data_IF_222993648116
#
_entry.id   IF_222993648116
#
_cell.length_a   1.000
_cell.length_b   1.000
_cell.length_c   1.000
_cell.angle_alpha   90.00
_cell.angle_beta   90.00
_cell.angle_gamma   90.00
#
_symmetry.space_group_name_H-M   'P 1'
#
loop_
_entity.id
_entity.type
_entity.pdbx_description
1 polymer ?
#
# COMPACT_ATOMS: atom_id res chain seq x y z
N UNK A 1 13.96 6.78 24.07
CA UNK A 1 13.88 6.48 23.13
C UNK A 1 13.94 7.28 21.63
N UNK A 2 14.89 8.39 22.15
CA UNK A 2 14.68 9.75 21.12
C UNK A 2 16.49 9.56 20.41
N UNK A 3 16.82 8.89 20.72
CA UNK A 3 18.06 7.91 19.96
C UNK A 3 17.43 7.46 18.35
N UNK A 4 16.33 7.88 17.86
CA UNK A 4 16.20 6.67 16.99
C UNK A 4 16.84 6.48 16.35
N UNK A 5 17.87 6.94 15.11
CA UNK A 5 18.96 6.32 14.35
C UNK A 5 19.92 5.67 15.25
N UNK A 6 20.37 5.70 16.49
CA UNK A 6 21.12 4.75 17.10
C UNK A 6 20.53 3.74 17.72
N UNK A 7 19.65 4.06 17.68
CA UNK A 7 18.34 2.16 18.04
C UNK A 7 18.34 1.31 17.11
N UNK A 8 17.80 1.96 15.83
CA UNK A 8 17.10 1.15 14.88
C UNK A 8 18.51 0.53 14.17
N UNK A 9 19.74 1.69 13.91
CA UNK A 9 20.66 0.99 13.61
C UNK A 9 21.55 -0.10 14.37
N UNK A 10 21.34 -0.07 15.52
CA UNK A 10 21.85 -1.56 16.37
C UNK A 10 20.87 -2.44 16.19
N UNK A 11 19.81 -2.50 15.84
CA UNK A 11 18.70 -3.27 15.30
C UNK A 11 18.79 -4.15 14.04
N UNK A 12 19.59 -3.35 13.06
CA UNK A 12 19.90 -3.96 11.80
C UNK A 12 21.12 -5.10 11.99
N UNK A 13 20.60 -6.54 11.83
CA UNK A 13 21.53 -7.54 12.17
C UNK A 13 22.03 -7.93 10.92
N UNK A 14 23.26 -9.00 10.93
CA UNK A 14 23.94 -9.56 10.32
C UNK A 14 23.46 -9.87 9.23
N UNK A 15 22.17 -10.42 9.41
CA UNK A 15 21.09 -11.31 8.35
C UNK A 15 20.31 -10.28 8.16
N UNK A 16 19.08 -11.07 6.90
CA UNK A 16 17.87 -10.24 7.35
C UNK A 16 17.48 -9.01 6.54
N UNK A 17 18.97 -7.98 6.24
CA UNK A 17 18.84 -6.42 6.36
C UNK A 17 18.09 -6.10 4.81
N UNK A 18 18.15 -6.93 3.49
CA UNK A 18 18.25 -6.42 2.14
C UNK A 18 17.01 -7.54 2.15
N UNK A 19 15.47 -7.06 3.17
CA UNK A 19 14.44 -7.56 2.27
C UNK A 19 13.44 -6.72 3.58
N UNK A 20 12.15 -7.59 3.09
CA UNK A 20 10.72 -7.08 4.13
C UNK A 20 10.58 -8.77 5.31
N UNK A 21 11.97 -8.90 5.62
CA UNK A 21 11.90 -10.01 6.28
C UNK A 21 11.56 -10.14 8.14
N UNK A 22 11.16 -11.25 8.51
CA UNK A 22 10.72 -11.02 9.81
C UNK A 22 11.53 -9.66 10.88
N UNK A 23 12.41 -9.73 10.56
CA UNK A 23 13.46 -8.73 10.97
C UNK A 23 13.46 -7.37 10.94
N UNK A 24 13.17 -7.09 9.58
CA UNK A 24 13.08 -5.61 9.19
C UNK A 24 11.60 -5.35 9.67
N UNK A 25 10.49 -6.25 9.58
CA UNK A 25 9.51 -6.14 9.73
C UNK A 25 9.65 -5.30 11.17
N UNK A 26 10.01 -6.18 12.21
CA UNK A 26 10.31 -6.33 14.05
C UNK A 26 10.86 -4.82 13.77
N UNK A 27 11.88 -4.35 13.20
CA UNK A 27 12.49 -2.99 12.73
C UNK A 27 11.48 -2.08 12.78
N UNK A 28 10.65 -1.80 11.83
CA UNK A 28 9.88 -1.54 11.13
C UNK A 28 8.68 -0.30 12.31
N UNK A 29 8.01 -1.53 13.29
CA UNK A 29 7.44 -1.55 13.70
C UNK A 29 7.75 -0.89 15.06
N UNK A 30 8.86 -1.13 15.14
CA UNK A 30 10.15 -0.49 16.31
C UNK A 30 10.11 0.97 16.36
N UNK A 31 10.55 1.24 15.14
CA UNK A 31 11.25 2.80 14.49
C UNK A 31 9.35 3.34 14.24
N UNK A 32 8.49 2.77 14.27
CA UNK A 32 7.16 3.58 14.24
C UNK A 32 6.60 4.03 15.75
N UNK A 33 6.93 3.28 16.62
CA UNK A 33 6.74 3.70 18.01
C UNK A 33 7.54 4.78 18.65
N UNK A 34 9.27 4.55 18.19
CA UNK A 34 10.04 5.61 18.87
C UNK A 34 9.44 7.23 18.14
N UNK A 35 8.98 7.20 16.87
CA UNK A 35 8.78 8.32 16.58
C UNK A 35 7.54 9.09 16.66
N UNK A 36 6.41 7.98 16.54
CA UNK A 36 5.59 8.28 17.70
C UNK A 36 5.49 9.01 19.14
N UNK A 37 6.19 8.27 19.66
CA UNK A 37 7.11 8.54 21.27
C UNK A 37 7.99 10.11 21.14
N UNK A 38 8.72 10.28 20.02
CA UNK A 38 9.14 11.13 19.92
C UNK A 38 8.64 12.55 19.43
N UNK A 39 7.05 12.37 18.63
CA UNK A 39 6.26 13.70 18.53
C UNK A 39 5.31 13.94 19.80
N UNK A 40 5.37 12.45 20.80
CA UNK A 40 4.69 12.52 21.80
C UNK A 40 5.48 13.44 23.16
N UNK A 41 6.42 13.51 23.03
CA UNK A 41 7.52 13.91 23.64
C UNK A 41 7.76 15.58 23.33
N UNK A 42 7.45 16.23 22.30
CA UNK A 42 7.81 17.45 21.65
C UNK A 42 6.11 17.89 21.62
N UNK A 43 5.32 17.24 22.23
CA UNK A 43 4.00 18.02 21.87
C UNK A 43 3.66 18.22 20.56
N UNK A 44 4.04 17.46 19.43
CA UNK A 44 4.19 17.74 18.19
C UNK A 44 3.22 16.38 17.63
N UNK A 45 2.55 16.78 16.20
CA UNK A 45 2.11 15.89 15.25
C UNK A 45 3.48 14.89 15.07
N UNK A 46 3.50 14.00 14.04
CA UNK A 46 4.66 13.19 13.41
C UNK A 46 4.94 13.95 12.49
N UNK A 47 3.96 14.18 11.66
CA UNK A 47 4.60 14.81 10.41
C UNK A 47 5.15 16.14 10.42
N UNK A 48 5.21 16.82 11.77
CA UNK A 48 5.91 18.19 12.01
C UNK A 48 7.45 18.01 12.79
N UNK A 49 7.49 16.92 13.14
CA UNK A 49 8.74 16.15 13.90
C UNK A 49 9.84 15.76 12.57
N UNK A 50 8.89 15.17 11.43
CA UNK A 50 9.48 14.90 10.12
C UNK A 50 10.01 16.14 9.48
N UNK A 51 9.68 17.12 9.65
CA UNK A 51 10.51 18.36 9.22
C UNK A 51 9.07 19.32 8.89
N UNK A 52 8.23 19.48 8.94
CA UNK A 52 6.72 19.77 8.84
C UNK A 52 6.02 19.28 7.40
N UNK A 53 4.62 19.78 7.57
CA UNK A 53 3.50 19.34 6.16
C UNK A 53 4.17 19.97 5.18
N UNK A 54 3.93 18.98 3.95
CA UNK A 54 4.40 20.25 2.89
C UNK A 54 2.69 20.43 1.90
N UNK A 55 2.21 19.73 2.73
CA UNK A 55 0.46 19.76 2.46
C UNK A 55 -0.90 20.21 3.50
N UNK A 56 -1.35 20.58 2.91
CA UNK A 56 -2.96 20.49 3.74
C UNK A 56 -3.61 19.41 4.08
N UNK A 57 -3.74 18.84 2.80
CA UNK A 57 -4.27 17.28 2.62
C UNK A 57 -3.42 16.31 1.52
N UNK A 58 -3.74 15.16 1.18
CA UNK A 58 -3.60 14.64 0.63
C UNK A 58 -4.47 13.77 0.08
N UNK A 59 -4.16 13.80 -1.56
CA UNK A 59 -5.47 12.66 -2.11
C UNK A 59 -5.57 11.07 -1.78
N UNK A 60 -6.37 10.21 -1.74
CA UNK A 60 -6.55 9.37 -1.48
C UNK A 60 -7.01 8.12 -2.95
N UNK A 61 -6.40 6.98 -2.69
CA UNK A 61 -6.87 6.11 -4.02
C UNK A 61 -7.88 4.97 -2.42
N UNK A 62 -8.74 4.66 -2.93
CA UNK A 62 -9.33 2.96 -2.94
C UNK A 62 -8.88 1.96 -3.28
N UNK A 63 -7.94 1.31 -2.47
CA UNK A 63 -7.82 -0.34 -2.55
C UNK A 63 -9.03 -1.21 -2.37
N UNK A 64 -9.53 -1.91 -3.53
CA UNK A 64 -11.14 -2.11 -3.54
C UNK A 64 -11.33 -4.08 -3.05
N UNK A 65 -10.43 -3.69 -1.77
CA UNK A 65 -10.54 -5.09 -0.45
C UNK A 65 -11.98 -5.14 0.31
N UNK A 66 -12.18 -6.02 0.46
CA UNK A 66 -13.79 -6.47 1.18
C UNK A 66 -13.37 -6.31 2.67
N UNK A 67 -14.32 -6.51 3.59
CA UNK A 67 -14.24 -6.37 5.29
C UNK A 67 -13.30 -7.51 5.19
N UNK A 68 -13.77 -8.78 4.83
CA UNK A 68 -13.14 -9.83 5.46
C UNK A 68 -11.64 -9.96 4.86
N UNK A 69 -11.07 -9.15 3.79
CA UNK A 69 -9.88 -9.56 3.22
C UNK A 69 -9.00 -9.91 4.00
N UNK A 70 -8.00 -10.69 4.31
CA UNK A 70 -7.15 -11.03 4.81
C UNK A 70 -7.16 -10.66 6.22
N UNK A 71 -8.21 -11.55 6.94
CA UNK A 71 -8.79 -11.66 8.48
C UNK A 71 -8.31 -12.87 8.97
N UNK A 72 -8.67 -13.87 8.68
CA UNK A 72 -8.19 -15.50 8.86
C UNK A 72 -7.43 -16.13 8.54
N UNK A 73 -6.61 -15.76 7.75
CA UNK A 73 -5.34 -16.65 7.14
C UNK A 73 -3.76 -16.38 7.08
N UNK A 74 -2.75 -16.88 6.81
CA UNK A 74 -1.63 -16.73 7.19
C UNK A 74 -0.87 -16.70 6.00
N UNK A 75 -1.24 -16.85 4.81
CA UNK A 75 -0.99 -16.94 3.91
C UNK A 75 -1.43 -15.64 2.89
N UNK A 76 -1.30 -14.90 1.70
CA UNK A 76 -1.55 -14.48 0.61
C UNK A 76 -2.19 -14.72 -0.91
N UNK A 77 -2.91 -15.51 -0.72
CA UNK A 77 -3.68 -16.05 -2.17
C UNK A 77 -5.63 -15.63 -1.88
N UNK A 78 -5.56 -15.68 -3.43
CA UNK A 78 -7.78 -15.84 -3.82
C UNK A 78 -8.21 -16.15 -2.99
N UNK A 79 -7.64 -17.65 -2.25
CA UNK A 79 -8.63 -17.93 -1.62
C UNK A 79 -9.24 -17.59 0.01
N UNK A 80 -8.36 -16.39 0.27
CA UNK A 80 -7.95 -15.77 1.06
C UNK A 80 -9.27 -14.43 1.26
N UNK A 81 -9.63 -14.34 0.00
CA UNK A 81 -10.60 -12.83 -0.29
C UNK A 81 -11.69 -13.17 0.45
N UNK A 82 -12.48 -13.71 0.97
CA UNK A 82 -13.56 -14.15 2.41
C UNK A 82 -14.92 -13.87 1.10
N UNK A 83 -15.19 -13.96 -0.12
CA UNK A 83 -16.06 -13.82 -0.99
C UNK A 83 -17.43 -14.09 -0.46
N UNK A 84 -17.70 -14.76 0.41
CA UNK A 84 -19.21 -16.06 0.39
C UNK A 84 -19.95 -15.24 1.35
N UNK A 85 -20.15 -13.75 2.29
CA UNK A 85 -20.99 -13.05 3.13
C UNK A 85 -20.74 -11.93 3.15
N UNK A 86 -21.89 -10.90 3.12
CA UNK A 86 -21.97 -9.53 3.08
C UNK A 86 -22.19 -9.29 4.26
N UNK A 87 -20.74 -8.59 4.63
CA UNK A 87 -20.43 -7.94 6.22
C UNK A 87 -20.72 -6.36 6.32
N UNK A 88 -21.02 -5.77 5.28
CA UNK A 88 -21.61 -3.88 5.29
C UNK A 88 -21.82 -3.67 4.00
N UNK A 89 -21.77 -2.39 3.58
CA UNK A 89 -22.08 -1.50 2.20
C UNK A 89 -20.75 -1.78 1.47
N UNK A 90 -19.59 -1.92 1.90
CA UNK A 90 -18.63 -1.66 0.94
C UNK A 90 -17.76 -3.63 0.92
N UNK A 91 -18.18 -4.04 0.47
CA UNK A 91 -17.68 -5.16 -0.40
C UNK A 91 -16.89 -5.22 -1.59
N UNK A 92 -15.92 -4.43 -1.36
CA UNK A 92 -15.51 -3.77 -3.28
C UNK A 92 -14.56 -4.92 -3.78
N UNK A 93 -14.01 -6.03 -2.94
CA UNK A 93 -13.93 -7.31 -3.61
C UNK A 93 -14.04 -7.64 -4.61
N UNK A 94 -15.66 -8.40 -3.81
CA UNK A 94 -16.59 -8.95 -4.87
C UNK A 94 -17.36 -7.84 -5.85
N UNK A 95 -17.71 -6.36 -5.09
CA UNK A 95 -17.96 -5.79 -6.63
C UNK A 95 -16.89 -5.37 -7.51
N UNK A 96 -15.64 -5.26 -7.34
CA UNK A 96 -14.78 -4.98 -8.74
C UNK A 96 -14.77 -6.31 -9.46
N UNK A 97 -14.79 -7.35 -9.34
CA UNK A 97 -14.95 -8.71 -9.54
C UNK A 97 -16.58 -8.97 -10.64
N UNK A 98 -17.62 -8.60 -10.41
CA UNK A 98 -18.76 -8.38 -10.57
C UNK A 98 -19.27 -7.29 -10.68
N UNK A 99 -19.44 -5.81 -10.33
CA UNK A 99 -20.15 -4.71 -10.05
C UNK A 99 -19.50 -3.61 -10.51
N UNK A 100 -17.78 -3.32 -11.28
CA UNK A 100 -16.82 -2.99 -11.16
C UNK A 100 -17.53 -1.31 -11.69
N UNK A 101 -18.57 -1.21 -12.60
CA UNK A 101 -19.11 0.15 -12.78
C UNK A 101 -19.78 0.17 -11.64
N UNK A 102 -20.35 0.08 -10.45
CA UNK A 102 -21.54 0.22 -9.13
C UNK A 102 -20.47 0.91 -8.22
N UNK A 103 -18.81 0.12 -8.42
CA UNK A 103 -18.07 0.44 -7.72
C UNK A 103 -17.74 1.59 -7.94
N UNK A 104 -16.87 1.72 -9.25
CA UNK A 104 -16.92 3.20 -9.42
C UNK A 104 -17.67 4.63 -9.16
N UNK A 105 -18.82 4.42 -9.40
CA UNK A 105 -19.63 4.94 -8.96
C UNK A 105 -19.50 5.72 -7.35
N UNK A 106 -19.72 4.62 -6.51
CA UNK A 106 -20.22 5.10 -5.23
C UNK A 106 -18.28 5.45 -4.68
N UNK A 107 -17.54 4.98 -5.37
CA UNK A 107 -15.64 5.87 -4.90
C UNK A 107 -16.53 7.48 -4.85
N UNK A 108 -16.76 7.63 -6.06
CA UNK A 108 -16.94 8.89 -6.83
C UNK A 108 -17.87 9.64 -6.46
N UNK A 109 -18.99 9.20 -5.85
CA UNK A 109 -19.70 10.07 -4.94
C UNK A 109 -19.25 10.29 -3.68
N UNK A 110 -17.99 9.14 -3.31
CA UNK A 110 -17.14 9.93 -2.34
C UNK A 110 -16.08 11.13 -2.51
N UNK A 111 -16.06 11.13 -3.49
CA UNK A 111 -15.30 12.21 -4.18
C UNK A 111 -13.95 11.58 -4.46
N UNK A 112 -14.03 9.62 -4.20
CA UNK A 112 -12.72 9.31 -4.63
C UNK A 112 -12.20 9.04 -6.05
N UNK A 113 -11.39 9.30 -6.35
CA UNK A 113 -11.00 9.54 -7.91
C UNK A 113 -10.07 8.60 -8.40
N UNK A 114 -9.97 7.61 -7.39
CA UNK A 114 -8.34 6.92 -7.85
C UNK A 114 -9.32 5.46 -7.09
N UNK A 115 -8.87 4.00 -7.86
CA UNK A 115 -9.00 2.76 -7.24
C UNK A 115 -7.55 1.96 -7.75
N UNK A 116 -7.43 0.22 -7.15
CA UNK A 116 -6.54 -0.56 -7.31
C UNK A 116 -7.39 -1.98 -7.24
N UNK A 117 -7.36 -2.74 -8.17
CA UNK A 117 -8.16 -3.63 -8.49
C UNK A 117 -6.91 -4.99 -9.28
N UNK A 118 -6.97 -5.91 -8.88
CA UNK A 118 -6.31 -7.30 -8.91
C UNK A 118 -7.00 -8.50 -9.58
N UNK A 119 -7.44 -7.78 -10.69
CA UNK A 119 -8.57 -9.80 -11.35
C UNK A 119 -7.61 -10.36 -12.21
N UNK A 120 -6.34 -10.12 -11.84
CA UNK A 120 -5.54 -11.25 -12.87
C UNK A 120 -5.42 -12.38 -11.61
N UNK A 121 -5.20 -12.12 -10.35
CA UNK A 121 -4.55 -13.50 -9.62
C UNK A 121 -5.10 -14.41 -9.56
N UNK A 122 -6.20 -15.05 -10.18
CA UNK A 122 -6.44 -16.34 -9.86
C UNK A 122 -6.10 -16.97 -10.96
N UNK A 123 -6.00 -15.88 -11.97
CA UNK A 123 -4.99 -16.74 -13.41
C UNK A 123 -3.59 -16.82 -13.20
N UNK A 124 -2.94 -16.44 -12.59
CA UNK A 124 -1.74 -16.81 -11.97
C UNK A 124 -1.47 -17.63 -11.37
N UNK A 125 -2.31 -17.90 -10.49
CA UNK A 125 -2.53 -19.15 -9.73
C UNK A 125 -2.62 -20.44 -10.37
N UNK A 126 -3.52 -20.03 -11.18
CA UNK A 126 -3.59 -21.44 -12.10
C UNK A 126 -2.73 -22.06 -12.33
N UNK A 127 -1.04 -21.43 -13.32
CA UNK A 127 -0.40 -21.35 -13.81
C UNK A 127 0.97 -21.01 -13.32
N UNK A 128 1.43 -20.92 -11.85
CA UNK A 128 2.47 -20.16 -11.74
C UNK A 128 2.78 -18.90 -12.27
N UNK A 129 1.80 -18.30 -12.70
CA UNK A 129 2.16 -17.23 -13.55
C UNK A 129 2.98 -17.21 -14.69
N UNK A 130 2.70 -18.25 -15.41
CA UNK A 130 4.04 -18.89 -16.40
C UNK A 130 2.75 -18.46 -17.95
N UNK A 131 1.55 -18.30 -17.55
CA UNK A 131 0.68 -18.20 -19.09
C UNK A 131 -0.45 -18.01 -18.69
N UNK A 132 -1.26 -16.85 -19.37
CA UNK A 132 -2.73 -16.63 -19.37
C UNK A 132 -3.35 -16.74 -20.73
N UNK A 133 -4.44 -17.73 -20.73
CA UNK A 133 -5.19 -18.09 -21.91
C UNK A 133 -5.73 -16.65 -22.48
N UNK A 134 -6.01 -16.45 -23.89
CA UNK A 134 -6.69 -15.48 -24.71
C UNK A 134 -8.19 -15.50 -24.18
N UNK A 135 -8.71 -16.38 -23.65
CA UNK A 135 -10.49 -16.25 -22.59
C UNK A 135 -10.03 -15.77 -21.19
N UNK A 136 -8.92 -16.25 -20.66
CA UNK A 136 -8.69 -15.97 -19.46
C UNK A 136 -8.39 -14.50 -19.17
N UNK A 137 -7.60 -13.98 -19.99
CA UNK A 137 -7.20 -12.22 -20.30
C UNK A 137 -8.14 -11.66 -20.43
N UNK A 138 -8.67 -12.10 -21.40
CA UNK A 138 -10.34 -11.04 -21.79
C UNK A 138 -11.21 -10.82 -20.73
N UNK A 139 -11.60 -12.49 -20.55
CA UNK A 139 -12.61 -11.98 -18.72
C UNK A 139 -12.09 -11.21 -17.80
N UNK A 140 -10.24 -11.23 -17.23
CA UNK A 140 -9.90 -10.57 -16.67
C UNK A 140 -9.48 -8.59 -16.56
N UNK A 141 -9.75 -9.04 -18.32
CA UNK A 141 -9.80 -7.04 -18.40
C UNK A 141 -11.45 -6.51 -18.65
N UNK A 142 -12.61 -7.24 -18.13
CA UNK A 142 -13.58 -7.11 -18.21
C UNK A 142 -14.18 -5.89 -17.08
N UNK A 143 -13.58 -5.80 -16.05
CA UNK A 143 -13.53 -4.83 -15.21
C UNK A 143 -13.43 -3.93 -15.45
N UNK A 144 -12.63 -3.45 -16.48
CA UNK A 144 -11.37 -2.34 -16.47
C UNK A 144 -12.57 -1.71 -17.80
N UNK A 145 -13.15 -2.69 -19.29
CA UNK A 145 -14.21 -2.29 -19.80
C UNK A 145 -15.38 -1.22 -19.11
N UNK A 146 -15.76 -2.14 -18.19
CA UNK A 146 -16.95 -1.82 -17.27
C UNK A 146 -16.75 -0.39 -16.72
N UNK A 147 -15.66 -0.34 -15.67
CA UNK A 147 -15.67 1.21 -15.01
C UNK A 147 -15.12 2.40 -16.49
N UNK A 148 -15.01 1.94 -17.51
CA UNK A 148 -14.28 2.94 -18.66
C UNK A 148 -15.46 3.07 -19.59
N UNK A 149 -16.01 2.07 -19.58
CA UNK A 149 -17.96 2.49 -20.47
C UNK A 149 -18.91 3.60 -19.11
N UNK A 150 -18.57 3.04 -18.03
CA UNK A 150 -19.32 3.79 -17.16
C UNK A 150 -19.04 5.00 -16.29
N UNK A 151 -17.84 5.36 -16.04
CA UNK A 151 -17.00 6.65 -15.35
C UNK A 151 -16.10 7.52 -16.43
N UNK A 152 -15.53 6.61 -17.79
CA UNK A 152 -14.58 7.13 -18.32
C UNK A 152 -13.21 7.51 -17.94
N UNK A 153 -12.49 8.38 -17.60
CA UNK A 153 -11.50 9.41 -17.28
C UNK A 153 -11.45 10.27 -16.17
N UNK A 154 -12.72 10.18 -15.55
CA UNK A 154 -12.97 10.44 -14.01
C UNK A 154 -12.58 9.68 -13.00
N UNK A 155 -11.97 7.97 -13.23
CA UNK A 155 -11.36 7.41 -12.46
C UNK A 155 -9.88 6.52 -13.10
N UNK A 156 -9.11 7.36 -12.42
CA UNK A 156 -7.93 6.74 -12.11
C UNK A 156 -7.80 5.16 -11.70
N UNK A 157 -7.49 4.49 -12.98
CA UNK A 157 -7.22 2.93 -12.48
C UNK A 157 -5.99 2.20 -12.28
N UNK A 158 -5.68 1.83 -11.03
CA UNK A 158 -4.21 1.52 -10.51
C UNK A 158 -4.48 -0.40 -10.56
N UNK A 159 -3.56 -1.01 -11.14
CA UNK A 159 -3.63 -2.43 -11.46
C UNK A 159 -2.72 -2.89 -10.47
N UNK A 160 -2.84 -3.70 -9.68
CA UNK A 160 -2.44 -5.10 -8.81
C UNK A 160 -2.06 -6.20 -9.18
N UNK A 161 -0.51 -6.77 -8.95
CA UNK A 161 -0.41 -7.63 -9.89
C UNK A 161 0.49 -9.16 -8.61
N UNK A 162 0.58 -8.25 -7.48
CA UNK A 162 0.86 -9.05 -6.17
C UNK A 162 2.65 -9.67 -6.39
N UNK A 163 2.86 -9.23 -7.06
CA UNK A 163 4.72 -10.13 -7.82
C UNK A 163 4.27 -11.77 -8.19
N UNK A 164 3.10 -11.95 -8.75
CA UNK A 164 2.34 -13.20 -9.30
C UNK A 164 3.11 -13.79 -11.07
N UNK A 165 3.23 -13.14 -11.41
CA UNK A 165 3.47 -13.11 -13.05
C UNK A 165 4.88 -13.46 -13.28
N UNK A 166 5.46 -13.93 -14.08
CA UNK A 166 6.52 -14.34 -14.86
C UNK A 166 6.78 -13.31 -16.23
N UNK A 167 7.68 -12.58 -16.72
CA UNK A 167 7.42 -11.54 -16.97
C UNK A 167 7.32 -11.98 -18.40
N UNK A 168 7.08 -12.91 -19.76
CA UNK A 168 6.34 -13.29 -20.56
C UNK A 168 5.15 -12.80 -20.58
N UNK A 169 4.16 -13.57 -19.46
CA UNK A 169 2.77 -12.90 -18.97
C UNK A 169 2.55 -11.94 -18.52
N UNK A 170 3.49 -10.89 -18.18
CA UNK A 170 3.29 -9.98 -17.49
C UNK A 170 3.31 -9.22 -18.58
N UNK A 171 4.16 -8.90 -19.37
CA UNK A 171 4.22 -8.04 -20.51
C UNK A 171 3.07 -8.48 -21.83
N UNK A 172 2.27 -9.39 -21.92
CA UNK A 172 1.72 -9.77 -22.53
C UNK A 172 -0.44 -8.90 -21.98
N UNK A 173 -0.39 -9.48 -20.44
CA UNK A 173 -1.30 -8.49 -19.97
C UNK A 173 -0.78 -7.10 -20.07
N UNK A 174 0.40 -6.66 -19.71
CA UNK A 174 0.38 -4.94 -19.98
C UNK A 174 0.32 -4.30 -20.91
N UNK A 175 0.56 -5.13 -22.27
CA UNK A 175 -0.05 -4.60 -23.68
C UNK A 175 -1.42 -4.70 -23.95
N UNK A 176 -2.42 -5.92 -23.21
CA UNK A 176 -3.77 -5.68 -23.54
C UNK A 176 -4.15 -4.60 -22.47
N UNK A 177 -3.79 -3.71 -21.20
CA UNK A 177 -4.02 -2.79 -20.60
C UNK A 177 -3.85 -1.51 -21.38
N UNK A 178 -3.26 -1.74 -22.53
CA UNK A 178 -3.36 -0.44 -22.47
C UNK A 178 -4.23 0.48 -23.28
N UNK A 179 -5.08 -0.33 -23.75
CA UNK A 179 -6.35 0.15 -24.22
C UNK A 179 -7.12 1.18 -23.16
N UNK A 180 -6.69 0.51 -22.04
CA UNK A 180 -7.98 1.27 -20.65
C UNK A 180 -7.03 2.34 -19.73
N UNK A 181 -5.81 2.82 -20.45
CA UNK A 181 -5.39 4.07 -19.82
C UNK A 181 -5.17 4.03 -18.58
N UNK A 182 -4.66 2.43 -17.72
CA UNK A 182 -3.85 2.58 -16.80
C UNK A 182 -3.22 3.05 -15.85
N UNK A 183 -3.39 3.77 -14.78
CA UNK A 183 -2.65 4.71 -13.48
C UNK A 183 -0.89 4.07 -13.71
N UNK A 184 -1.10 3.09 -13.35
CA UNK A 184 -0.05 2.53 -12.93
C UNK A 184 -0.03 0.84 -13.01
N UNK A 185 0.80 0.13 -13.36
CA UNK A 185 1.59 -1.71 -12.69
C UNK A 185 2.12 -1.70 -11.59
N UNK A 186 1.20 -2.14 -10.54
CA UNK A 186 2.07 -2.51 -9.42
C UNK A 186 2.50 -3.65 -9.02
N UNK A 187 3.45 -4.08 -8.89
CA UNK A 187 4.57 -5.41 -8.40
C UNK A 187 4.13 -6.36 -10.04
N UNK A 188 4.26 -5.92 -11.13
CA UNK A 188 3.87 -6.73 -12.07
C UNK A 188 4.70 -8.19 -12.75
N UNK A 189 5.93 -8.51 -11.69
CA UNK A 189 6.56 -9.19 -11.73
C UNK A 189 7.22 -10.00 -10.47
N UNK A 190 8.49 -10.44 -10.13
CA UNK A 190 8.47 -11.21 -8.80
C UNK A 190 9.66 -9.58 -8.45
N UNK A 191 9.94 -8.66 -7.44
CA UNK A 191 10.76 -7.94 -7.38
C UNK A 191 12.39 -8.46 -6.77
N UNK A 192 12.70 -10.03 -7.01
CA UNK A 192 13.73 -10.39 -6.84
C UNK A 192 14.74 -10.14 -7.71
N UNK A 193 14.61 -9.61 -8.60
CA UNK A 193 15.49 -9.57 -10.24
C UNK A 193 15.19 -8.33 -10.83
N UNK A 194 15.34 -7.41 -10.41
CA UNK A 194 15.01 -5.70 -10.57
C UNK A 194 15.34 -5.62 -11.99
N UNK A 195 16.61 -6.04 -12.25
CA UNK A 195 16.78 -5.48 -13.91
C UNK A 195 15.44 -5.64 -15.01
N UNK A 196 15.03 -7.18 -14.85
CA UNK A 196 14.06 -7.53 -15.75
C UNK A 196 12.83 -6.65 -15.83
N UNK A 197 12.66 -5.73 -14.61
CA UNK A 197 11.88 -4.21 -14.77
C UNK A 197 11.48 -3.30 -15.85
N UNK A 198 13.10 -3.24 -16.43
CA UNK A 198 13.37 -2.57 -17.98
C UNK A 198 12.45 -3.37 -18.64
N UNK A 199 12.49 -4.54 -18.98
CA UNK A 199 11.73 -4.92 -20.25
C UNK A 199 10.69 -5.50 -19.76
N UNK A 200 9.75 -5.12 -18.63
CA UNK A 200 8.23 -5.10 -18.87
C UNK A 200 7.84 -3.47 -18.89
N UNK A 201 8.62 -2.38 -18.45
CA UNK A 201 8.45 -1.35 -18.52
C UNK A 201 8.36 -1.02 -19.89
N UNK A 202 9.25 -1.06 -21.18
CA UNK A 202 8.94 -1.21 -22.09
C UNK A 202 7.87 -1.74 -23.21
N UNK A 203 7.22 -2.38 -22.44
CA UNK A 203 5.97 -3.35 -23.00
C UNK A 203 4.80 -2.61 -22.24
N UNK A 204 5.10 -1.61 -20.85
CA UNK A 204 3.59 -1.35 -21.00
C UNK A 204 3.35 0.34 -21.00
N UNK A 205 2.59 0.56 -21.30
CA UNK A 205 2.22 2.27 -21.57
C UNK A 205 1.64 2.89 -20.29
N UNK A 206 1.56 1.93 -19.18
CA UNK A 206 1.42 2.75 -17.92
C UNK A 206 3.12 2.27 -16.90
N UNK A 207 3.19 3.21 -16.01
CA UNK A 207 4.51 3.32 -15.18
C UNK A 207 4.29 2.10 -14.14
N UNK A 208 5.45 1.67 -14.23
CA UNK A 208 5.51 0.76 -12.76
C UNK A 208 5.63 1.42 -11.32
N UNK A 209 4.66 0.69 -10.89
CA UNK A 209 4.54 1.41 -9.65
C UNK A 209 5.52 -0.05 -8.52
N UNK A 210 6.75 0.39 -7.96
CA UNK A 210 7.62 -0.26 -7.25
C UNK A 210 7.98 -0.23 -5.83
N UNK A 211 8.06 -0.68 -4.85
CA UNK A 211 7.26 -1.71 -4.37
C UNK A 211 7.22 -1.89 -2.87
N UNK A 212 6.15 -2.53 -2.17
CA UNK A 212 5.46 -2.78 -0.89
C UNK A 212 6.49 -4.10 -0.27
N UNK A 213 7.07 -4.89 -1.05
CA UNK A 213 8.16 -6.24 -0.65
C UNK A 213 9.32 -5.52 -0.67
N UNK A 214 10.16 -4.86 -1.09
CA UNK A 214 11.43 -3.77 -0.67
C UNK A 214 11.81 -3.08 0.44
N UNK A 215 12.56 -3.50 0.82
CA UNK A 215 13.56 -2.49 1.96
C UNK A 215 14.56 -2.07 2.09
N UNK A 216 14.99 -1.56 2.88
CA UNK A 216 16.01 -0.68 2.84
C UNK A 216 16.01 0.59 2.18
N UNK A 217 16.76 1.72 2.43
CA UNK A 217 17.20 2.19 0.82
C UNK A 217 18.14 1.97 -0.01
N UNK A 218 19.29 0.27 0.01
CA UNK A 218 20.29 -0.11 -0.68
C UNK A 218 19.00 -0.51 -1.56
N UNK A 219 17.72 -1.74 -1.32
CA UNK A 219 17.18 -1.96 -2.45
C UNK A 219 16.38 -1.15 -3.06
N UNK A 220 16.10 0.09 -2.71
CA UNK A 220 15.39 1.26 -3.69
C UNK A 220 16.56 1.80 -4.59
N UNK A 221 17.18 2.03 -3.82
CA UNK A 221 18.84 2.26 -4.77
C UNK A 221 18.88 1.27 -6.00
N UNK A 222 19.41 -0.07 -5.74
CA UNK A 222 19.48 -0.66 -6.87
C UNK A 222 17.79 -1.04 -7.85
N UNK A 223 16.73 -0.25 -7.14
CA UNK A 223 15.31 -0.17 -7.74
C UNK A 223 15.22 0.90 -9.01
N UNK A 224 16.04 2.19 -8.43
CA UNK A 224 16.13 3.43 -8.54
C UNK A 224 17.15 2.95 -10.10
N UNK A 225 18.28 2.99 -9.82
CA UNK A 225 19.17 2.55 -11.16
C UNK A 225 18.77 1.73 -12.25
N UNK A 226 17.89 0.95 -12.01
CA UNK A 226 17.21 0.34 -13.12
C UNK A 226 16.43 1.24 -14.51
N UNK A 227 15.81 2.45 -14.01
CA UNK A 227 15.88 3.38 -14.64
C UNK A 227 14.06 2.91 -15.19
N UNK A 228 13.42 1.82 -14.42
CA UNK A 228 12.42 1.53 -15.12
C UNK A 228 10.76 1.71 -14.40
N UNK A 229 11.53 2.02 -12.75
CA UNK A 229 10.00 2.86 -12.00
C UNK A 229 9.74 4.15 -12.50
N UNK A 230 8.32 4.24 -12.21
CA UNK A 230 7.89 5.88 -12.15
C UNK A 230 6.86 6.16 -11.61
N UNK A 231 7.17 4.99 -10.08
CA UNK A 231 6.31 5.57 -8.78
C UNK A 231 6.85 4.29 -7.94
N UNK A 232 7.66 5.07 -6.75
CA UNK A 232 8.08 4.11 -5.86
C UNK A 232 7.21 4.23 -4.56
N UNK A 233 6.65 2.64 -4.30
CA UNK A 233 5.78 2.41 -3.27
C UNK A 233 6.87 1.65 -2.35
N UNK A 234 6.29 1.77 -1.36
CA UNK A 234 6.60 1.41 0.09
C UNK A 234 6.08 1.11 1.33
N UNK A 235 6.18 0.25 1.83
CA UNK A 235 5.07 -0.28 3.00
C UNK A 235 6.01 0.62 4.26
N UNK A 236 5.66 1.08 5.44
CA UNK A 236 6.75 1.77 6.41
C UNK A 236 6.92 0.53 7.24
N UNK A 237 5.73 -0.40 7.53
CA UNK A 237 6.23 -1.42 8.25
C UNK A 237 6.88 -2.23 7.86
N UNK A 238 7.55 -2.59 6.30
CA UNK A 238 8.33 -3.36 5.83
C UNK A 238 9.26 -2.89 4.97
N UNK A 239 9.78 -1.52 5.40
CA UNK A 239 11.10 -1.10 4.59
C UNK A 239 11.96 -0.81 5.66
N UNK A 240 11.37 -1.09 6.81
CA UNK A 240 12.71 -0.31 7.48
C UNK A 240 12.27 0.73 8.73
N UNK A 241 10.85 1.22 8.73
CA UNK A 241 9.83 2.04 9.66
C UNK A 241 10.27 3.68 9.21
N UNK A 242 9.79 4.67 9.69
CA UNK A 242 9.82 6.20 9.17
C UNK A 242 10.69 6.33 8.39
N UNK A 243 12.55 5.97 9.35
CA UNK A 243 13.53 6.82 9.19
C UNK A 243 13.81 5.78 8.05
N UNK A 244 13.80 4.81 7.55
CA UNK A 244 14.28 4.35 5.94
C UNK A 244 13.23 5.40 5.19
N UNK A 245 11.95 5.25 5.66
CA UNK A 245 10.93 5.54 4.43
C UNK A 245 11.19 7.10 3.62
N UNK A 246 11.72 8.16 4.92
CA UNK A 246 12.34 9.37 4.79
C UNK A 246 13.47 9.28 3.68
N UNK A 247 14.83 8.38 3.85
CA UNK A 247 16.26 8.41 3.12
C UNK A 247 15.28 7.84 1.26
N UNK A 248 14.07 6.97 1.68
CA UNK A 248 14.05 6.22 0.09
C UNK A 248 13.08 7.12 -0.62
N UNK A 249 12.49 8.03 0.09
CA UNK A 249 11.75 9.37 -0.41
C UNK A 249 12.43 10.26 -0.66
N UNK A 250 13.74 10.79 -0.11
CA UNK A 250 14.38 11.25 -0.86
C UNK A 250 15.15 11.36 -1.88
N UNK A 251 15.67 10.02 -2.01
CA UNK A 251 16.16 8.99 -3.30
C UNK A 251 15.37 8.78 -4.09
N UNK A 252 13.72 8.94 -3.92
CA UNK A 252 13.06 9.18 -5.23
C UNK A 252 12.97 10.35 -5.60
N UNK A 253 13.10 11.13 -5.02
CA UNK A 253 12.96 12.85 -5.15
C UNK A 253 14.01 13.64 -6.10
N UNK A 254 15.54 12.98 -5.52
CA UNK A 254 16.56 12.95 -6.69
C UNK A 254 16.69 12.13 -7.86
N UNK A 255 15.65 11.58 -8.22
CA UNK A 255 15.54 11.10 -9.55
C UNK A 255 14.11 11.60 -10.28
N UNK A 256 13.40 12.65 -9.72
CA UNK A 256 12.08 13.30 -9.88
C UNK A 256 10.99 11.93 -10.12
N UNK A 257 10.82 11.39 -9.20
CA UNK A 257 9.79 10.54 -8.80
C UNK A 257 9.42 10.30 -7.95
N UNK A 258 7.87 10.49 -7.73
CA UNK A 258 7.02 10.63 -6.63
C UNK A 258 6.88 8.64 -5.92
N UNK A 259 6.67 9.70 -4.80
CA UNK A 259 6.50 8.22 -3.69
C UNK A 259 4.72 7.70 -3.08
N UNK A 260 4.41 6.94 -3.09
CA UNK A 260 3.24 6.18 -2.50
C UNK A 260 3.05 4.82 -1.22
N UNK A 261 3.09 5.75 -0.43
CA UNK A 261 3.35 4.43 0.73
C UNK A 261 2.17 3.84 0.81
N UNK A 262 2.20 2.77 1.02
CA UNK A 262 1.22 1.72 0.67
C UNK A 262 0.25 1.68 2.32
N UNK A 263 -0.65 0.73 2.45
CA UNK A 263 -1.47 0.52 3.39
C UNK A 263 -2.11 -0.54 2.77
N UNK A 264 -3.39 -0.93 3.14
CA UNK A 264 -4.49 -2.33 2.80
C UNK A 264 -3.79 -3.37 4.32
N UNK A 265 -3.24 -2.57 5.27
CA UNK A 265 -2.50 -3.35 6.65
C UNK A 265 -3.30 -2.98 8.03
N UNK A 266 -2.66 -2.58 8.65
CA UNK A 266 -3.48 -2.09 10.26
C UNK A 266 -3.11 -0.73 10.50
N UNK A 267 -4.07 0.11 11.08
CA UNK A 267 -4.45 1.08 11.56
C UNK A 267 -3.37 1.95 11.75
N UNK A 268 -2.47 1.67 12.70
CA UNK A 268 -1.28 2.16 12.88
C UNK A 268 -0.49 2.63 11.96
N UNK A 269 -0.51 1.50 10.83
CA UNK A 269 0.70 1.47 9.26
C UNK A 269 -0.40 2.80 8.70
N UNK A 270 -1.37 2.52 8.44
CA UNK A 270 -2.34 3.80 7.86
C UNK A 270 -1.98 5.52 8.43
N UNK A 271 -1.62 5.41 9.54
CA UNK A 271 -1.77 6.51 10.28
C UNK A 271 -0.31 7.03 10.06
N UNK A 272 0.55 6.09 10.32
CA UNK A 272 2.01 6.79 10.51
C UNK A 272 2.57 7.04 8.57
N UNK A 273 1.93 6.24 7.55
CA UNK A 273 1.68 6.31 6.38
C UNK A 273 1.09 7.90 6.06
N UNK A 274 0.18 8.15 6.33
CA UNK A 274 -0.61 9.22 6.36
C UNK A 274 0.03 10.57 6.82
N UNK A 275 0.78 10.23 8.07
CA UNK A 275 1.65 11.70 8.58
C UNK A 275 2.79 11.69 7.43
N UNK A 276 3.05 10.84 7.05
CA UNK A 276 4.30 10.63 6.25
C UNK A 276 3.88 11.33 4.55
N UNK A 277 3.13 11.22 4.05
CA UNK A 277 2.25 11.60 3.11
C UNK A 277 1.92 12.84 3.28
N UNK A 278 1.51 13.33 4.30
CA UNK A 278 1.25 14.87 4.58
C UNK A 278 2.90 15.68 4.75
N UNK A 279 3.63 15.04 4.89
CA UNK A 279 5.44 15.65 5.16
C UNK A 279 6.41 15.65 3.87
N UNK A 280 6.25 14.39 2.97
CA UNK A 280 7.10 14.25 2.25
C UNK A 280 6.67 15.15 0.69
N UNK A 281 7.34 16.19 0.30
CA UNK A 281 7.05 17.02 -0.86
C UNK A 281 6.84 16.17 -2.56
N UNK A 282 7.24 14.71 -2.36
CA UNK A 282 7.19 14.16 -3.55
C UNK A 282 5.89 12.79 -3.48
N UNK A 283 5.29 12.89 -2.34
CA UNK A 283 4.00 11.70 -1.74
C UNK A 283 3.10 12.59 -2.86
N UNK A 284 2.71 11.05 -3.50
CA UNK A 284 1.56 11.57 -4.59
C UNK A 284 0.24 11.41 -4.14
N UNK A 285 0.15 9.85 -3.70
CA UNK A 285 -1.15 8.97 -3.36
C UNK A 285 -1.47 8.97 -1.82
N UNK A 286 -2.09 8.76 -0.87
CA UNK A 286 -2.07 7.91 0.26
C UNK A 286 -2.61 6.87 0.05
N UNK A 287 -2.35 5.14 -0.54
CA UNK A 287 -3.41 4.31 0.17
C UNK A 287 -4.41 4.44 1.26
N UNK A 288 -5.79 3.99 0.69
CA UNK A 288 -6.60 3.63 1.85
C UNK A 288 -7.59 2.65 1.71
N UNK A 289 -8.29 1.95 2.18
CA UNK A 289 -9.34 0.82 2.26
C UNK A 289 -10.77 1.14 2.74
N UNK A 290 -11.93 1.43 2.32
CA UNK A 290 -13.06 1.81 3.55
C UNK A 290 -13.33 1.37 3.85
N UNK A 291 -13.70 -0.24 3.63
CA UNK A 291 -14.05 -1.18 4.46
C UNK A 291 -13.25 -1.15 5.37
N UNK A 292 -11.95 -0.72 5.85
CA UNK A 292 -11.40 -0.94 7.26
C UNK A 292 -11.08 0.33 7.92
N UNK A 293 -11.44 1.12 7.17
CA UNK A 293 -11.16 2.49 8.01
C UNK A 293 -12.30 2.61 8.30
N UNK A 294 -13.53 2.64 7.52
CA UNK A 294 -15.21 2.76 8.91
C UNK A 294 -15.31 1.49 9.34
N UNK A 295 -14.59 -0.02 9.14
CA UNK A 295 -14.68 -1.12 9.89
C UNK A 295 -14.20 -1.51 11.20
N UNK A 296 -13.11 -2.36 11.01
CA UNK A 296 -12.33 -2.98 11.85
C UNK A 296 -11.34 -2.02 12.42
N UNK A 297 -10.55 -0.93 11.86
CA UNK A 297 -9.78 -0.03 12.23
C UNK A 297 -10.10 0.39 13.58
N UNK A 298 -11.57 1.08 13.70
CA UNK A 298 -12.03 1.25 14.92
C UNK A 298 -12.10 0.12 15.86
N UNK A 299 -12.20 -0.80 15.80
CA UNK A 299 -12.35 -1.86 17.03
C UNK A 299 -10.55 -1.82 17.87
N UNK A 300 -9.99 -1.24 17.04
CA UNK A 300 -7.71 -0.96 17.51
C UNK A 300 -7.85 0.12 17.94
N UNK A 301 -8.31 1.65 17.38
CA UNK A 301 -7.48 2.13 17.65
C UNK A 301 -8.63 3.66 17.68
N UNK A 302 -8.29 4.94 18.89
CA UNK A 302 -9.12 6.16 19.34
C UNK A 302 -9.30 6.99 18.32
N UNK A 303 -8.96 7.00 16.85
CA UNK A 303 -8.95 7.64 15.89
C UNK A 303 -8.24 7.33 14.55
N UNK A 304 -9.50 7.01 13.65
CA UNK A 304 -9.16 6.62 12.29
C UNK A 304 -9.25 7.89 11.27
N UNK A 305 -8.56 8.35 10.66
CA UNK A 305 -8.78 9.36 9.46
C UNK A 305 -9.79 8.94 8.61
N UNK A 306 -10.50 9.22 7.98
CA UNK A 306 -11.22 8.98 6.79
C UNK A 306 -10.97 10.25 5.90
N UNK A 307 -11.25 10.22 4.58
CA UNK A 307 -11.22 11.07 3.34
C UNK A 307 -12.17 12.08 3.56
N UNK A 308 -12.65 13.02 3.24
CA UNK A 308 -13.59 13.90 2.78
C UNK A 308 -13.14 14.01 1.01
N UNK A 309 -14.40 14.26 0.47
CA UNK A 309 -14.11 14.50 -0.97
C UNK A 309 -12.86 14.01 -1.61
N UNK A 310 -12.35 12.76 -1.36
CA UNK A 310 -11.17 12.06 -1.53
C UNK A 310 -9.95 12.61 -0.94
N UNK A 311 -9.40 13.40 -0.25
CA UNK A 311 -8.55 13.78 0.60
C UNK A 311 -8.60 13.81 2.00
N UNK A 312 -7.20 12.94 2.30
CA UNK A 312 -7.09 12.60 3.80
C UNK A 312 -6.63 13.63 4.08
N UNK A 313 -6.54 14.74 5.11
CA UNK A 313 -6.45 16.03 6.22
C UNK A 313 -5.27 15.74 7.09
N UNK A 314 -4.61 16.80 7.61
CA UNK A 314 -3.67 16.37 8.74
C UNK A 314 -4.05 15.77 9.88
N UNK A 315 -3.36 14.76 10.52
CA UNK A 315 -3.89 13.65 11.89
C UNK A 315 -3.72 14.99 12.84
N UNK A 316 -4.53 15.28 13.33
CA UNK A 316 -4.43 16.01 15.07
C UNK A 316 -3.43 15.39 15.98
N UNK A 317 -2.99 16.43 16.66
CA UNK A 317 -2.42 15.79 17.84
C UNK A 317 -1.06 15.24 17.91
N UNK A 318 -0.44 15.06 19.45
CA UNK A 318 0.87 14.64 18.97
C UNK A 318 1.23 13.26 18.93
N UNK A 319 2.30 13.03 18.34
CA UNK A 319 2.87 11.60 17.74
C UNK A 319 1.84 10.99 16.68
N UNK A 320 1.63 9.94 16.34
CA UNK A 320 0.61 9.34 15.45
C UNK A 320 -0.78 10.04 15.32
N UNK A 321 -1.27 10.83 16.73
CA UNK A 321 -2.82 11.02 17.17
C UNK A 321 -3.69 10.43 16.99
N UNK A 322 -2.88 9.02 17.46
CA UNK A 322 -4.05 8.29 18.21
C UNK A 322 -3.53 6.85 19.15
N UNK A 323 -4.18 6.46 19.94
CA UNK A 323 -3.56 5.40 20.60
C UNK A 323 -4.66 3.73 19.99
N UNK A 324 -3.86 2.76 20.53
CA UNK A 324 -4.46 1.27 20.67
C UNK A 324 -5.49 1.87 22.09
N UNK A 325 -6.78 0.93 21.55
CA UNK A 325 -7.83 1.21 22.61
C UNK A 325 -7.40 -0.02 23.95
N UNK A 326 -7.70 0.72 24.73
CA UNK A 326 -7.17 -0.13 26.03
C UNK A 326 -8.00 -1.18 26.19
N UNK A 327 -8.85 -1.22 25.83
CA UNK A 327 -9.99 -2.73 25.77
C UNK A 327 -9.44 -3.62 25.19
N UNK A 328 -8.38 -3.76 24.06
CA UNK A 328 -7.02 -4.47 23.67
C UNK A 328 -6.34 -5.48 24.23
N UNK A 329 -6.12 -4.82 26.05
CA UNK A 329 -5.28 -5.78 26.42
C UNK A 329 -6.02 -6.65 27.14
N UNK A 330 -7.40 -6.34 27.21
CA UNK A 330 -8.52 -7.59 27.77
C UNK A 330 -9.13 -8.31 27.04
N UNK A 331 -8.89 -8.22 25.47
CA UNK A 331 -9.75 -9.30 24.63
C UNK A 331 -9.65 -10.59 24.86
N UNK A 332 -10.31 -11.95 24.80
CA UNK A 332 -10.07 -12.90 25.01
C UNK A 332 -9.22 -13.45 23.96
N UNK A 333 -8.79 -13.05 22.89
CA UNK A 333 -8.37 -13.29 21.88
C UNK A 333 -6.83 -13.15 21.47
N UNK A 334 -7.09 -12.12 22.45
CA UNK A 334 -5.50 -11.25 22.40
C UNK A 334 -4.03 -11.99 23.01
N UNK A 335 -3.02 -12.02 22.25
CA UNK A 335 -1.70 -12.64 22.95
C UNK A 335 -0.49 -11.83 23.52
N UNK A 336 -0.57 -11.59 24.78
CA UNK A 336 0.25 -10.26 25.04
C UNK A 336 1.53 -11.11 25.55
N UNK A 337 2.99 -10.51 25.30
CA UNK A 337 4.19 -10.74 25.37
C UNK A 337 4.70 -9.31 26.03
N UNK A 338 5.55 -9.83 26.92
CA UNK A 338 6.53 -8.53 27.37
C UNK A 338 7.93 -9.14 28.11
N UNK A 339 8.69 -8.30 27.19
CA UNK A 339 10.19 -8.51 27.38
C UNK A 339 10.36 -7.17 28.85
N UNK A 340 10.92 -8.10 29.66
CA UNK A 340 11.29 -7.05 30.47
C UNK A 340 12.56 -6.19 30.65
N UNK A 341 12.46 -5.06 31.12
CA UNK A 341 13.74 -4.05 30.99
C UNK A 341 15.11 -4.55 31.47
#
# INVERSE_FOLDING_TARGET
PLEIERLTRSLTGYLGFRGSGVETRAVSAFDIALWDLYGKVCGQPLYQVLGGASREAIRTYNTCAGYRYIRDARQQTSANWGLEEKQGPYEDLEAFLHRADELAHSLLEQGISAMKIWPFDPYAEASDGLHISGADLDKALEPFRRIRASVGNRMDVMVEFHSLWRLPAAQRIARALAEFDTYWHEDPIRMDSLALLKQYAAASKAPVCASEILAGRWSFKDLLETGAVGVVMFDLAWCGGISEARRIAALADAWQLPVAPHDCTGPLVYLASLHFSIHAPNALVQESVRAFYTGWYRELVTHVPQPVDGLLARPPGPGLGAELLPELWKREDATVRVSPA
#
